data_IF_180705260591
#
_entry.id   IF_180705260591
#
_cell.length_a   1.000
_cell.length_b   1.000
_cell.length_c   1.000
_cell.angle_alpha   90.00
_cell.angle_beta   90.00
_cell.angle_gamma   90.00
#
_symmetry.space_group_name_H-M   'P 1'
#
loop_
_entity.id
_entity.type
_entity.pdbx_description
1 polymer ?
#
# COMPACT_ATOMS: atom_id res chain seq x y z
N UNK A 1 26.59 -5.61 -21.59
CA UNK A 1 25.95 -5.90 -19.75
C UNK A 1 25.22 -4.88 -19.79
N UNK A 2 26.19 -3.55 -19.41
CA UNK A 2 26.00 -2.55 -18.93
C UNK A 2 25.46 -1.34 -20.09
N UNK A 3 24.91 -1.26 -21.00
CA UNK A 3 24.25 -0.32 -22.54
C UNK A 3 22.24 -1.25 -21.72
N UNK A 4 22.03 -2.42 -21.17
CA UNK A 4 20.89 -2.77 -20.98
C UNK A 4 19.99 -1.56 -19.71
N UNK A 5 21.67 -1.74 -18.67
CA UNK A 5 21.05 -1.87 -17.19
C UNK A 5 20.67 0.36 -17.21
N UNK A 6 21.67 1.20 -18.00
CA UNK A 6 21.13 2.19 -17.97
C UNK A 6 19.87 2.57 -18.96
N UNK A 7 19.30 1.75 -19.54
CA UNK A 7 17.99 1.91 -20.40
C UNK A 7 17.12 1.69 -19.79
N UNK A 8 17.28 0.30 -18.66
CA UNK A 8 16.12 -0.19 -17.92
C UNK A 8 16.14 1.33 -16.45
N UNK A 9 16.83 1.81 -16.36
CA UNK A 9 17.37 2.76 -15.16
C UNK A 9 16.17 4.15 -15.53
N UNK A 10 16.85 4.96 -16.95
CA UNK A 10 15.99 5.87 -18.00
C UNK A 10 14.35 5.70 -17.49
N UNK A 11 14.00 4.10 -18.06
CA UNK A 11 12.23 3.80 -17.81
C UNK A 11 11.65 3.81 -16.77
N UNK A 12 12.39 3.47 -15.92
CA UNK A 12 12.56 3.12 -14.44
C UNK A 12 11.74 4.82 -13.79
N UNK A 13 12.84 5.87 -13.82
CA UNK A 13 13.15 6.93 -13.44
C UNK A 13 11.95 7.48 -14.40
N UNK A 14 10.98 7.48 -15.33
CA UNK A 14 10.47 7.56 -16.95
C UNK A 14 9.25 7.51 -15.82
N UNK A 15 9.24 5.70 -15.52
CA UNK A 15 7.59 5.65 -14.55
C UNK A 15 7.69 6.42 -13.35
N UNK A 16 8.89 7.09 -12.48
CA UNK A 16 7.89 7.59 -11.26
C UNK A 16 8.20 8.95 -11.54
N UNK A 17 8.26 9.30 -12.43
CA UNK A 17 7.02 10.95 -12.89
C UNK A 17 5.91 10.60 -13.40
N UNK A 18 5.76 9.58 -14.51
CA UNK A 18 4.22 8.85 -14.73
C UNK A 18 3.29 9.01 -13.85
N UNK A 19 3.90 7.91 -13.08
CA UNK A 19 2.86 7.67 -11.62
C UNK A 19 3.44 7.66 -10.19
N UNK A 20 3.44 9.21 -9.90
CA UNK A 20 4.29 9.59 -8.78
C UNK A 20 3.30 9.13 -7.52
N UNK A 21 2.38 8.60 -7.75
CA UNK A 21 1.83 7.60 -6.67
C UNK A 21 1.51 6.49 -6.24
N UNK A 22 2.67 5.97 -6.97
CA UNK A 22 2.81 4.40 -7.32
C UNK A 22 4.00 3.80 -6.40
N UNK A 23 3.75 3.29 -5.08
CA UNK A 23 4.47 2.83 -4.00
C UNK A 23 5.88 1.85 -5.17
N UNK A 24 4.81 0.73 -5.82
CA UNK A 24 5.92 -0.14 -6.84
C UNK A 24 6.49 1.16 -8.17
N UNK A 25 6.61 1.78 -8.28
CA UNK A 25 7.26 2.39 -9.61
C UNK A 25 8.82 2.95 -8.49
N UNK A 26 8.77 3.32 -7.64
CA UNK A 26 9.67 4.15 -6.58
C UNK A 26 10.77 2.45 -6.19
N UNK A 27 10.07 1.32 -5.67
CA UNK A 27 10.13 -0.15 -5.64
C UNK A 27 11.54 -0.62 -6.65
N UNK A 28 10.49 -0.77 -7.83
CA UNK A 28 11.29 -1.41 -9.36
C UNK A 28 12.62 -0.38 -9.75
N UNK A 29 12.30 1.23 -9.13
CA UNK A 29 13.75 2.17 -9.72
C UNK A 29 14.30 1.92 -8.45
N UNK A 30 14.34 1.96 -7.24
CA UNK A 30 15.13 1.06 -6.23
C UNK A 30 15.68 0.10 -6.18
N UNK A 31 15.04 -1.03 -7.02
CA UNK A 31 15.70 -2.21 -7.18
C UNK A 31 16.90 -1.96 -8.46
N UNK A 32 16.59 -1.55 -9.45
CA UNK A 32 17.46 -1.00 -10.62
C UNK A 32 18.33 -0.39 -10.17
N UNK A 33 18.25 0.60 -9.21
CA UNK A 33 19.88 1.79 -8.63
C UNK A 33 20.44 0.88 -7.97
N UNK A 34 19.97 -0.20 -6.87
CA UNK A 34 20.24 -1.29 -6.36
C UNK A 34 21.66 -2.08 -6.77
N UNK A 35 20.98 -2.52 -8.11
CA UNK A 35 21.80 -3.71 -9.18
C UNK A 35 22.55 -3.07 -9.83
N UNK A 36 22.51 -1.87 -10.54
CA UNK A 36 23.24 -0.68 -10.41
C UNK A 36 24.49 -0.01 -9.78
N UNK A 37 24.75 -0.35 -8.81
CA UNK A 37 25.52 0.00 -7.82
C UNK A 37 25.15 1.38 -6.97
N UNK A 38 24.20 2.16 -7.45
CA UNK A 38 23.66 3.24 -7.17
C UNK A 38 23.09 2.93 -5.48
N UNK A 39 23.48 3.03 -4.52
CA UNK A 39 23.10 2.36 -3.34
C UNK A 39 22.26 3.77 -2.57
N UNK A 40 22.93 4.91 -2.74
CA UNK A 40 22.28 6.13 -2.22
C UNK A 40 21.07 6.27 -2.60
N UNK A 41 20.81 6.34 -4.03
CA UNK A 41 19.31 6.61 -4.86
C UNK A 41 18.55 5.44 -4.58
N UNK A 42 19.23 4.38 -4.60
CA UNK A 42 18.32 3.17 -4.14
C UNK A 42 17.48 2.82 -2.92
N UNK A 43 18.59 3.89 -1.46
CA UNK A 43 17.68 4.10 -0.56
C UNK A 43 16.50 5.41 -0.63
N UNK A 44 16.60 5.78 -1.13
CA UNK A 44 15.86 6.96 -1.66
C UNK A 44 14.41 6.27 -2.07
N UNK A 45 14.36 5.54 -2.96
CA UNK A 45 13.44 4.95 -3.38
C UNK A 45 12.45 3.96 -2.67
N UNK A 46 13.33 3.14 -2.19
CA UNK A 46 13.05 2.49 -1.17
C UNK A 46 12.37 3.15 0.11
N UNK A 47 12.75 3.66 0.35
CA UNK A 47 12.32 4.69 1.53
C UNK A 47 10.85 5.36 0.87
N UNK A 48 10.82 6.39 -0.20
CA UNK A 48 9.57 6.52 -0.61
C UNK A 48 8.78 5.59 -0.98
N UNK A 49 8.68 4.71 -1.72
CA UNK A 49 8.47 3.49 -1.83
C UNK A 49 7.24 2.89 -0.64
N UNK A 50 8.05 1.87 0.49
CA UNK A 50 7.63 2.16 1.82
C UNK A 50 6.64 3.41 2.72
N UNK A 51 7.15 4.50 2.75
CA UNK A 51 6.45 5.38 2.98
C UNK A 51 4.88 5.28 2.28
N UNK A 52 4.80 5.51 1.14
CA UNK A 52 3.77 4.93 0.58
C UNK A 52 3.01 3.89 0.50
N UNK A 53 3.91 2.73 0.79
CA UNK A 53 2.81 1.88 1.16
C UNK A 53 3.97 0.79 2.51
N UNK A 54 4.11 0.95 3.90
CA UNK A 54 4.01 0.27 4.61
C UNK A 54 4.03 -1.21 4.97
N UNK A 55 3.23 -1.46 3.83
CA UNK A 55 3.15 -3.11 3.56
C UNK A 55 3.99 -3.86 2.87
N UNK A 56 4.68 -2.88 1.86
CA UNK A 56 5.83 -3.47 1.07
C UNK A 56 6.87 -4.08 1.56
N UNK A 57 6.73 -5.53 2.17
CA UNK A 57 7.90 -6.06 2.74
C UNK A 57 9.00 -6.25 1.64
N UNK A 58 9.28 -6.43 0.61
CA UNK A 58 10.30 -5.96 -0.57
C UNK A 58 11.16 -4.99 -0.36
N UNK A 59 10.44 -3.49 -0.16
CA UNK A 59 11.05 -2.60 0.29
C UNK A 59 11.68 -2.46 1.73
N UNK A 60 10.74 -2.94 2.46
CA UNK A 60 11.78 -2.73 3.83
C UNK A 60 12.95 -3.81 4.10
N UNK A 61 12.75 -5.05 3.40
CA UNK A 61 14.13 -6.05 3.19
C UNK A 61 15.32 -5.77 2.26
N UNK A 62 15.00 -4.76 1.45
CA UNK A 62 15.78 -4.38 0.64
C UNK A 62 16.46 -2.93 1.54
N UNK A 63 16.31 -2.69 2.10
CA UNK A 63 16.72 -1.58 3.19
C UNK A 63 17.24 -1.76 4.16
N UNK A 64 16.70 -2.99 4.63
CA UNK A 64 17.62 -3.60 5.58
C UNK A 64 18.98 -4.00 5.42
N UNK A 65 18.83 -4.83 4.26
CA UNK A 65 19.90 -5.20 3.47
C UNK A 65 20.85 -3.71 2.86
N UNK A 66 20.86 -3.26 2.83
CA UNK A 66 21.40 -1.64 2.91
C UNK A 66 21.51 -0.75 4.24
N UNK A 67 21.37 -1.43 5.18
CA UNK A 67 21.61 -1.00 6.48
C UNK A 67 21.18 0.05 6.87
N UNK A 68 19.58 0.43 6.48
CA UNK A 68 18.82 1.17 6.78
C UNK A 68 17.92 0.61 7.62
N UNK A 69 17.08 0.61 8.72
CA UNK A 69 15.51 0.46 9.37
C UNK A 69 14.53 1.47 9.00
N UNK A 70 13.95 1.14 8.54
CA UNK A 70 12.73 1.78 8.58
C UNK A 70 11.70 1.77 9.89
N UNK A 71 11.10 3.05 10.53
CA UNK A 71 9.97 2.94 11.49
C UNK A 71 8.53 2.96 11.09
N UNK A 72 8.24 1.69 9.99
CA UNK A 72 6.93 1.45 9.90
C UNK A 72 6.04 0.85 11.18
N UNK A 73 5.92 1.90 12.37
CA UNK A 73 4.83 1.55 12.75
C UNK A 73 3.37 2.12 12.54
N UNK A 74 2.19 0.75 12.98
CA UNK A 74 0.91 1.41 12.92
C UNK A 74 0.39 2.39 13.50
N UNK A 75 -0.64 3.31 12.60
CA UNK A 75 -1.21 4.35 13.44
C UNK A 75 -2.43 3.72 14.86
N UNK A 76 -1.83 4.38 15.71
CA UNK A 76 -2.99 4.02 17.06
C UNK A 76 -4.37 4.53 16.78
N UNK A 77 -5.03 3.96 16.12
CA UNK A 77 -6.78 4.30 16.10
C UNK A 77 -7.45 3.95 17.21
N UNK A 78 -8.42 4.85 17.69
CA UNK A 78 -9.04 4.39 18.46
C UNK A 78 -9.82 3.34 18.24
N UNK A 79 -10.46 2.31 19.28
CA UNK A 79 -11.51 1.78 18.76
C UNK A 79 -13.02 2.36 18.69
N UNK A 80 -13.59 3.47 18.87
CA UNK A 80 -14.64 3.90 18.11
C UNK A 80 -14.62 4.46 16.85
N UNK A 81 -13.06 5.18 16.65
CA UNK A 81 -13.29 5.04 15.45
C UNK A 81 -13.15 3.95 14.42
N UNK A 82 -12.40 2.77 14.96
CA UNK A 82 -12.50 1.73 14.44
C UNK A 82 -13.43 1.00 13.95
N UNK A 83 -14.21 1.28 14.89
CA UNK A 83 -15.95 0.28 14.82
C UNK A 83 -17.18 1.68 13.74
N UNK A 84 -16.76 2.55 13.65
CA UNK A 84 -16.88 3.05 12.18
C UNK A 84 -17.40 3.18 10.99
N UNK A 85 -16.24 2.05 10.77
CA UNK A 85 -15.65 1.92 9.33
C UNK A 85 -16.09 -0.07 9.29
N UNK A 86 -16.79 -0.62 10.85
CA UNK A 86 -16.99 -1.83 10.39
C UNK A 86 -18.36 -1.64 9.44
N UNK A 87 -18.59 -2.68 8.48
CA UNK A 87 -19.99 -2.48 7.70
C UNK A 87 -19.47 -3.45 6.64
N UNK A 88 -20.56 -3.79 5.47
CA UNK A 88 -20.24 -4.32 3.85
C UNK A 88 -19.99 -2.54 3.39
N UNK A 89 -19.00 -2.81 2.10
CA UNK A 89 -19.22 -1.87 1.03
C UNK A 89 -19.17 -2.70 -0.28
N UNK A 90 -20.39 -2.25 -0.86
CA UNK A 90 -20.39 -2.63 -2.42
C UNK A 90 -18.91 -1.96 -3.39
N UNK A 91 -18.26 -2.87 -3.92
CA UNK A 91 -17.28 -2.18 -4.54
C UNK A 91 -17.90 -2.11 -6.14
N UNK A 92 -18.93 -3.17 -6.53
CA UNK A 92 -19.47 -3.44 -7.76
C UNK A 92 -20.30 -4.30 -7.65
N UNK A 93 -21.67 -4.23 -8.70
CA UNK A 93 -23.02 -5.27 -8.17
C UNK A 93 -22.35 -6.60 -8.10
N UNK A 94 -22.88 -6.94 -6.76
CA UNK A 94 -22.57 -8.02 -5.86
C UNK A 94 -21.43 -9.02 -6.00
N UNK A 95 -19.98 -7.34 -5.79
CA UNK A 95 -18.85 -8.10 -5.11
C UNK A 95 -18.50 -6.88 -3.72
N UNK A 96 -18.76 -7.28 -2.92
CA UNK A 96 -18.87 -6.80 -2.03
C UNK A 96 -17.06 -6.98 -0.67
N UNK A 97 -16.73 -5.75 -0.37
CA UNK A 97 -15.66 -5.80 0.66
C UNK A 97 -16.54 -5.92 2.06
N UNK A 98 -15.96 -6.68 2.65
CA UNK A 98 -16.77 -6.93 4.24
C UNK A 98 -15.83 -6.51 4.96
N UNK A 99 -15.70 -5.31 6.01
CA UNK A 99 -14.68 -4.90 6.91
C UNK A 99 -15.26 -5.36 8.28
N UNK A 100 -14.51 -5.86 9.33
CA UNK A 100 -15.24 -6.51 10.46
C UNK A 100 -13.68 -6.40 11.30
N UNK A 101 -14.01 -5.95 12.66
CA UNK A 101 -12.99 -5.98 13.78
C UNK A 101 -13.14 -7.06 15.00
N UNK A 102 -11.93 -7.60 15.48
CA UNK A 102 -11.25 -8.15 16.49
C UNK A 102 -10.59 -7.40 17.56
N UNK A 103 -11.26 -6.65 18.77
CA UNK A 103 -10.34 -5.26 19.72
C UNK A 103 -9.44 -4.08 18.44
N UNK A 104 -8.20 -3.88 18.82
CA UNK A 104 -8.02 -2.61 17.89
C UNK A 104 -7.83 -3.65 16.21
N UNK A 105 -7.67 -4.24 16.19
CA UNK A 105 -7.53 -4.93 14.80
C UNK A 105 -8.35 -5.08 13.71
N UNK A 106 -8.13 -4.59 12.51
CA UNK A 106 -9.39 -4.71 11.09
C UNK A 106 -9.13 -5.42 10.84
N UNK A 107 -10.33 -6.56 9.95
CA UNK A 107 -9.83 -7.30 8.63
C UNK A 107 -10.76 -6.74 7.62
N UNK A 108 -10.26 -7.12 6.64
CA UNK A 108 -11.64 -7.34 5.39
C UNK A 108 -11.41 -8.33 4.67
N UNK A 109 -12.38 -8.61 4.27
CA UNK A 109 -13.19 -10.19 3.05
C UNK A 109 -13.62 -9.45 1.70
N UNK A 110 -13.34 -9.69 0.57
CA UNK A 110 -13.60 -9.84 -0.66
C UNK A 110 -14.50 -10.84 -0.81
N UNK A 111 -15.64 -11.07 -1.79
CA UNK A 111 -16.64 -11.74 -2.18
C UNK A 111 -15.81 -12.70 -2.45
N UNK A 112 -15.83 -14.18 -2.08
CA UNK A 112 -15.22 -15.53 -2.50
C UNK A 112 -13.69 -15.41 -2.33
N UNK A 113 -12.99 -14.68 -1.24
CA UNK A 113 -11.71 -14.53 -0.98
C UNK A 113 -11.33 -14.91 0.30
N UNK A 114 -10.16 -15.28 0.65
CA UNK A 114 -9.99 -15.22 2.56
C UNK A 114 -9.95 -13.78 3.19
N UNK A 115 -10.32 -13.60 4.36
CA UNK A 115 -9.76 -13.01 5.45
C UNK A 115 -8.60 -12.25 5.45
N UNK A 116 -8.47 -10.81 5.86
CA UNK A 116 -6.41 -10.38 5.88
C UNK A 116 -6.84 -9.54 6.88
N UNK A 117 -5.98 -9.02 7.43
CA UNK A 117 -5.47 -7.82 8.01
C UNK A 117 -5.08 -6.66 7.44
N UNK A 118 -5.90 -5.62 7.83
CA UNK A 118 -5.75 -4.20 7.46
C UNK A 118 -4.90 -3.53 8.76
N UNK A 119 -3.78 -2.97 7.98
CA UNK A 119 -3.44 -2.25 9.34
C UNK A 119 -3.25 -0.32 8.98
N UNK A 120 -3.42 0.37 10.38
CA UNK A 120 -3.77 1.45 10.02
C UNK A 120 -2.28 1.80 10.00
N UNK A 121 -2.17 3.07 8.23
CA UNK A 121 -0.81 3.80 8.23
C UNK A 121 -1.69 5.50 8.75
N UNK A 122 -2.89 5.68 9.03
CA UNK A 122 -3.48 6.85 9.87
C UNK A 122 -4.47 6.53 10.60
N UNK A 123 -5.38 7.50 10.62
CA UNK A 123 -6.98 7.58 11.23
C UNK A 123 -8.25 6.85 9.96
N UNK A 124 -7.71 7.36 9.00
CA UNK A 124 -8.66 7.07 7.81
C UNK A 124 -7.62 5.78 6.45
N UNK A 125 -6.44 5.94 6.45
CA UNK A 125 -5.68 5.35 5.47
C UNK A 125 -5.07 3.72 5.80
N UNK A 126 -5.20 2.62 5.60
CA UNK A 126 -5.13 1.40 5.61
C UNK A 126 -4.47 0.74 4.57
N UNK A 127 -3.53 -0.42 5.17
CA UNK A 127 -2.98 -0.85 3.41
C UNK A 127 -3.06 -2.64 4.33
N UNK A 128 -2.44 -3.29 3.26
CA UNK A 128 -2.47 -5.11 3.37
C UNK A 128 -0.82 -5.08 4.00
N UNK A 129 -0.63 -6.02 3.92
CA UNK A 129 1.24 -6.79 3.86
C UNK A 129 0.98 -8.08 3.03
N UNK A 130 -0.36 -8.35 2.84
CA UNK A 130 -0.13 -9.46 2.08
C UNK A 130 -0.62 -9.50 0.58
N UNK A 131 -0.83 -8.09 0.34
CA UNK A 131 -1.10 -8.19 -0.96
C UNK A 131 -1.06 -6.79 -1.08
N UNK A 132 -0.39 -5.71 -2.47
CA UNK A 132 -0.12 -4.50 -2.65
C UNK A 132 -1.71 -3.61 -2.92
N UNK A 133 -2.54 -3.75 -1.65
CA UNK A 133 -3.80 -3.08 -1.73
C UNK A 133 -3.36 -1.99 -0.55
N UNK A 134 -4.45 -1.11 -0.54
CA UNK A 134 -4.83 -0.19 0.51
C UNK A 134 -6.70 0.35 0.20
N UNK A 135 -6.56 1.26 1.54
CA UNK A 135 -8.09 1.68 1.45
C UNK A 135 -8.14 3.21 2.51
N UNK A 136 -9.23 3.42 1.90
CA UNK A 136 -9.20 4.91 2.44
C UNK A 136 -10.66 4.90 2.75
N UNK A 137 -10.78 5.59 4.50
CA UNK A 137 -12.35 5.61 4.49
C UNK A 137 -12.97 6.67 4.36
N UNK A 138 -14.03 6.91 4.06
CA UNK A 138 -14.35 8.35 3.47
C UNK A 138 -15.91 8.24 4.22
N UNK A 139 -15.97 8.84 5.51
CA UNK A 139 -16.96 8.01 6.64
C UNK A 139 -18.12 9.27 5.78
N UNK A 140 -17.54 10.54 5.90
CA UNK A 140 -18.78 11.59 5.18
C UNK A 140 -19.73 11.31 3.84
N UNK A 141 -19.07 10.47 2.75
CA UNK A 141 -19.39 9.92 1.71
C UNK A 141 -20.18 8.82 1.96
N UNK A 142 -19.81 8.15 3.32
CA UNK A 142 -20.59 6.45 3.40
C UNK A 142 -20.14 5.30 2.59
N UNK A 143 -18.76 5.91 2.25
CA UNK A 143 -17.62 4.91 1.44
C UNK A 143 -16.37 4.72 1.81
N UNK A 144 -15.83 4.09 1.16
CA UNK A 144 -14.35 3.10 1.01
C UNK A 144 -14.11 3.39 -0.50
N UNK A 145 -12.44 3.90 -0.82
CA UNK A 145 -12.01 3.33 -1.54
C UNK A 145 -10.81 2.65 -1.52
N UNK A 146 -10.97 1.09 -2.37
CA UNK A 146 -9.80 0.50 -2.85
C UNK A 146 -9.06 0.60 -3.83
N UNK A 147 -7.76 1.06 -2.98
CA UNK A 147 -7.02 1.27 -3.84
C UNK A 147 -5.88 -0.05 -4.42
N UNK A 148 -5.94 -0.68 -5.88
CA UNK A 148 -5.08 -2.02 -5.70
C UNK A 148 -5.17 -1.67 -7.27
N UNK A 149 -3.95 -2.43 -7.81
CA UNK A 149 -3.41 -2.38 -8.77
C UNK A 149 -3.43 -0.78 -9.94
N UNK A 150 -2.89 0.28 -9.34
CA UNK A 150 -2.79 1.70 -9.68
C UNK A 150 -4.39 2.08 -9.98
N UNK A 151 -5.54 1.53 -9.87
CA UNK A 151 -6.76 1.77 -9.22
C UNK A 151 -7.19 2.10 -8.14
N UNK A 152 -8.45 3.20 -8.30
CA UNK A 152 -9.27 3.61 -7.48
C UNK A 152 -10.51 2.84 -7.29
N UNK A 153 -11.08 1.75 -6.45
CA UNK A 153 -12.68 1.21 -6.78
C UNK A 153 -13.22 1.85 -5.24
N UNK A 154 -13.87 2.76 -5.99
CA UNK A 154 -15.02 2.97 -4.47
C UNK A 154 -15.97 2.14 -4.25
N UNK A 155 -16.52 1.93 -2.74
CA UNK A 155 -17.64 1.15 -2.80
C UNK A 155 -18.13 1.69 -2.00
N UNK A 156 -19.68 1.76 -1.85
CA UNK A 156 -20.53 2.40 -0.57
C UNK A 156 -20.73 1.22 -0.31
N UNK A 157 -21.17 1.70 1.23
CA UNK A 157 -21.47 1.07 2.62
C UNK A 157 -22.99 0.66 2.67
N UNK A 158 -23.06 -0.64 2.29
CA UNK A 158 -24.53 -0.99 2.15
C UNK A 158 -25.02 -1.51 3.84
N UNK A 159 -24.30 -2.16 4.55
CA UNK A 159 -24.42 -2.59 5.88
C UNK A 159 -23.70 -2.12 7.01
#
# INVERSE_FOLDING_TARGET
MESNLSAALAIFKLNTSEYPSSSNVYDSYGEALAKNGQKELAIENYKKSVEMNPGNQGGIDALEKLGVKMDTKDADVSENVLESYVGTYELAPGFNLEVTRTGKQLFTQATGQAKFEIYAKSETEFYLKVVDAQITFELAENRLVLHQNGRDVPGKKVK
#
